data_IF_621470400769
#
_entry.id   IF_621470400769
#
_cell.length_a   1.000
_cell.length_b   1.000
_cell.length_c   1.000
_cell.angle_alpha   90.00
_cell.angle_beta   90.00
_cell.angle_gamma   90.00
#
_symmetry.space_group_name_H-M   'P 1'
#
loop_
_entity.id
_entity.type
_entity.pdbx_description
1 polymer ?
#
# COMPACT_ATOMS: atom_id res chain seq x y z
N UNK A 1 -28.17 -20.03 3.65
CA UNK A 1 -29.13 -20.60 2.48
C UNK A 1 -29.98 -22.41 3.40
N UNK A 2 -28.77 -22.74 4.41
CA UNK A 2 -29.07 -24.01 4.96
C UNK A 2 -29.98 -23.75 6.01
N UNK A 3 -30.34 -23.22 6.66
CA UNK A 3 -31.50 -22.63 7.46
C UNK A 3 -32.89 -22.69 6.99
N UNK A 4 -32.92 -21.93 5.54
CA UNK A 4 -34.46 -21.71 4.78
C UNK A 4 -34.64 -23.48 4.43
N UNK A 5 -33.65 -24.42 3.67
CA UNK A 5 -33.89 -25.78 3.38
C UNK A 5 -34.56 -26.39 4.57
N UNK A 6 -34.07 -25.89 5.77
CA UNK A 6 -34.73 -26.79 6.54
C UNK A 6 -35.69 -26.42 7.39
N UNK A 7 -36.10 -25.04 7.49
CA UNK A 7 -37.45 -24.81 7.91
C UNK A 7 -38.44 -25.07 6.56
N UNK A 8 -38.15 -25.27 5.14
CA UNK A 8 -39.21 -25.74 4.45
C UNK A 8 -38.75 -27.23 4.68
N UNK A 9 -38.06 -27.78 4.54
CA UNK A 9 -38.23 -29.23 4.67
C UNK A 9 -39.46 -29.84 5.87
N UNK A 10 -39.04 -28.75 6.98
CA UNK A 10 -40.03 -29.23 8.46
C UNK A 10 -41.35 -28.82 7.90
N UNK A 11 -41.30 -27.44 7.29
CA UNK A 11 -42.92 -27.37 6.94
C UNK A 11 -43.64 -27.93 5.84
N UNK A 12 -42.87 -28.25 4.64
CA UNK A 12 -43.53 -29.35 3.97
C UNK A 12 -43.68 -30.69 4.56
N UNK A 13 -43.08 -31.30 5.71
CA UNK A 13 -42.96 -32.33 6.12
C UNK A 13 -44.52 -32.66 7.11
N UNK A 14 -44.55 -31.03 8.14
CA UNK A 14 -46.12 -31.06 8.31
C UNK A 14 -46.87 -30.41 7.66
N UNK A 15 -46.76 -29.59 6.78
CA UNK A 15 -48.11 -30.41 5.77
C UNK A 15 -47.95 -31.40 4.96
N UNK A 16 -47.49 -32.19 4.66
CA UNK A 16 -47.30 -33.48 3.90
C UNK A 16 -48.83 -34.32 5.12
N UNK A 17 -48.13 -34.33 6.32
CA UNK A 17 -48.59 -35.55 7.61
C UNK A 17 -49.94 -35.80 7.27
N UNK A 18 -51.21 -35.02 6.89
CA UNK A 18 -52.10 -35.62 6.80
C UNK A 18 -52.36 -36.11 5.80
N UNK A 19 -52.15 -36.23 4.50
CA UNK A 19 -52.31 -36.94 3.29
C UNK A 19 -50.97 -38.22 3.23
N UNK A 20 -50.27 -38.59 4.58
CA UNK A 20 -49.44 -39.82 4.46
C UNK A 20 -47.88 -39.55 3.73
N UNK A 21 -47.66 -38.13 3.02
CA UNK A 21 -46.26 -37.46 2.41
C UNK A 21 -45.21 -36.81 3.26
N UNK A 22 -44.25 -37.53 2.91
CA UNK A 22 -43.31 -36.60 3.65
C UNK A 22 -41.99 -36.46 2.67
N UNK A 23 -40.55 -35.73 2.87
CA UNK A 23 -39.52 -35.57 2.29
C UNK A 23 -38.54 -36.27 2.96
N UNK A 24 -38.27 -37.63 2.70
CA UNK A 24 -36.97 -38.07 3.47
C UNK A 24 -35.74 -37.43 3.77
N UNK A 25 -35.77 -37.84 5.46
CA UNK A 25 -34.24 -37.21 5.42
C UNK A 25 -32.73 -37.44 4.25
N UNK A 26 -32.47 -38.63 3.87
CA UNK A 26 -32.14 -38.58 2.72
C UNK A 26 -31.93 -37.44 1.34
N UNK A 27 -33.39 -37.18 1.05
CA UNK A 27 -33.49 -36.38 -0.01
C UNK A 27 -32.73 -34.96 0.68
N UNK A 28 -33.25 -34.52 1.83
CA UNK A 28 -33.33 -33.46 2.72
C UNK A 28 -31.33 -33.30 2.41
N UNK A 29 -30.11 -34.19 3.21
CA UNK A 29 -29.27 -34.33 3.06
C UNK A 29 -28.20 -34.45 1.61
N UNK A 30 -29.28 -34.83 1.02
CA UNK A 30 -28.36 -34.49 -0.55
C UNK A 30 -28.70 -32.97 -1.20
N UNK A 31 -29.69 -32.76 -0.95
CA UNK A 31 -29.94 -30.98 -1.68
C UNK A 31 -29.07 -29.96 -0.44
N UNK A 32 -28.27 -30.39 1.37
CA UNK A 32 -27.08 -29.26 1.70
C UNK A 32 -25.99 -30.18 0.86
N UNK A 33 -25.76 -31.25 1.05
CA UNK A 33 -24.37 -31.72 -0.18
C UNK A 33 -24.46 -31.14 -1.19
N UNK A 34 -25.34 -30.79 -2.19
CA UNK A 34 -25.58 -30.36 -3.10
C UNK A 34 -25.03 -28.61 -3.15
N UNK A 35 -25.79 -28.09 -1.66
CA UNK A 35 -25.99 -26.35 -1.64
C UNK A 35 -24.25 -26.11 -1.32
N UNK A 36 -23.43 -27.07 -0.57
CA UNK A 36 -22.18 -27.23 -0.55
C UNK A 36 -21.21 -27.02 -1.47
N UNK A 37 -21.27 -28.12 -2.45
CA UNK A 37 -20.83 -28.59 -3.68
C UNK A 37 -21.03 -27.34 -4.63
N UNK A 38 -21.79 -26.15 -4.51
CA UNK A 38 -22.23 -25.54 -5.30
C UNK A 38 -21.42 -24.10 -4.84
N UNK A 39 -21.50 -23.87 -3.24
CA UNK A 39 -20.30 -23.20 -2.68
C UNK A 39 -19.05 -23.10 -2.63
N UNK A 40 -18.20 -24.21 -2.65
CA UNK A 40 -17.24 -24.66 -2.61
C UNK A 40 -16.70 -24.30 -4.02
N UNK A 41 -17.76 -24.76 -5.17
CA UNK A 41 -17.09 -23.96 -6.53
C UNK A 41 -17.19 -22.76 -7.09
N UNK A 42 -18.44 -21.85 -6.07
CA UNK A 42 -18.25 -20.26 -6.31
C UNK A 42 -16.67 -20.08 -5.61
N UNK A 43 -16.42 -20.63 -4.66
CA UNK A 43 -15.01 -20.50 -3.93
C UNK A 43 -14.10 -20.45 -4.65
N UNK A 44 -13.93 -21.40 -5.24
CA UNK A 44 -12.54 -21.63 -6.47
C UNK A 44 -12.63 -20.86 -7.12
N UNK A 45 -13.60 -20.79 -8.11
CA UNK A 45 -13.90 -19.52 -9.34
C UNK A 45 -13.34 -18.37 -8.66
N UNK A 46 -13.82 -17.81 -7.62
CA UNK A 46 -13.53 -16.70 -6.67
C UNK A 46 -12.07 -16.64 -7.17
N UNK A 47 -11.12 -17.73 -5.96
CA UNK A 47 -9.88 -17.89 -6.20
C UNK A 47 -9.28 -17.89 -7.20
N UNK A 48 -9.43 -18.46 -8.10
CA UNK A 48 -9.36 -18.40 -9.34
C UNK A 48 -8.64 -17.20 -10.20
N UNK A 49 -10.10 -16.27 -10.22
CA UNK A 49 -10.23 -14.82 -10.54
C UNK A 49 -9.10 -13.72 -10.22
N UNK A 50 -8.66 -14.12 -8.60
CA UNK A 50 -8.37 -13.28 -8.04
C UNK A 50 -6.87 -13.48 -8.45
N UNK A 51 -6.61 -14.57 -8.31
CA UNK A 51 -4.93 -15.63 -8.49
C UNK A 51 -4.64 -14.57 -9.95
N UNK A 52 -5.74 -15.05 -10.80
CA UNK A 52 -5.54 -13.98 -12.54
C UNK A 52 -5.06 -12.82 -12.35
N UNK A 53 -5.77 -12.25 -11.51
CA UNK A 53 -6.40 -10.63 -11.60
C UNK A 53 -4.59 -10.11 -10.43
N UNK A 54 -4.28 -10.65 -9.50
CA UNK A 54 -3.08 -10.67 -8.99
C UNK A 54 -1.66 -10.36 -9.68
N UNK A 55 -1.95 -11.71 -10.71
CA UNK A 55 -0.71 -12.43 -11.51
C UNK A 55 -0.96 -11.52 -12.51
N UNK A 56 -1.96 -10.52 -13.14
CA UNK A 56 -2.01 -9.65 -14.28
C UNK A 56 -1.39 -8.12 -13.52
N UNK A 57 -1.59 -8.38 -12.16
CA UNK A 57 -1.12 -7.00 -11.96
C UNK A 57 0.38 -6.89 -11.54
N UNK A 58 0.97 -7.80 -11.11
CA UNK A 58 2.11 -8.24 -11.13
C UNK A 58 2.86 -7.81 -12.23
N UNK A 59 2.46 -8.49 -13.34
CA UNK A 59 2.69 -8.68 -14.46
C UNK A 59 3.02 -6.54 -15.36
N UNK A 60 2.04 -6.46 -14.92
CA UNK A 60 1.80 -4.43 -14.85
C UNK A 60 2.54 -3.79 -14.33
N UNK A 61 3.08 -4.35 -13.09
CA UNK A 61 4.05 -3.48 -11.91
C UNK A 61 5.34 -4.12 -12.76
N UNK A 62 5.52 -4.95 -12.56
CA UNK A 62 7.17 -5.61 -13.92
C UNK A 62 7.21 -4.26 -15.18
N UNK A 63 6.00 -4.73 -15.95
CA UNK A 63 6.31 -4.02 -17.25
C UNK A 63 6.45 -2.64 -17.17
N UNK A 64 5.40 -1.74 -15.90
CA UNK A 64 5.96 -0.43 -15.97
C UNK A 64 7.82 -0.39 -15.31
N UNK A 65 7.90 -0.67 -13.98
CA UNK A 65 9.83 -0.94 -13.73
C UNK A 65 10.50 -1.12 -15.00
N UNK A 66 10.11 -1.83 -16.01
CA UNK A 66 11.04 -1.89 -16.84
C UNK A 66 10.83 -0.57 -17.61
N UNK A 67 9.61 -0.04 -17.65
CA UNK A 67 9.40 0.98 -18.85
C UNK A 67 10.37 2.45 -18.39
N UNK A 68 10.21 2.47 -16.51
CA UNK A 68 11.06 3.47 -15.95
C UNK A 68 12.48 3.43 -15.99
N UNK A 69 12.83 2.07 -15.98
CA UNK A 69 14.42 2.12 -16.06
C UNK A 69 14.85 2.13 -17.28
N UNK A 70 14.12 1.85 -18.54
CA UNK A 70 14.59 2.05 -19.46
C UNK A 70 14.93 3.95 -20.17
N UNK A 71 13.91 4.48 -19.72
CA UNK A 71 13.29 5.92 -19.72
C UNK A 71 14.63 6.47 -18.48
N UNK A 72 14.94 5.86 -17.85
CA UNK A 72 15.68 6.74 -16.99
C UNK A 72 16.99 6.83 -17.44
N UNK A 73 17.28 5.51 -18.26
CA UNK A 73 18.33 4.95 -19.06
C UNK A 73 18.83 5.55 -20.16
N UNK A 74 17.45 6.03 -21.05
CA UNK A 74 17.73 6.99 -22.15
C UNK A 74 17.64 8.30 -21.64
N UNK A 75 17.13 8.99 -20.00
CA UNK A 75 17.44 10.31 -19.93
C UNK A 75 18.66 10.70 -19.46
N UNK A 76 19.89 10.21 -18.73
CA UNK A 76 20.66 9.39 -18.51
C UNK A 76 22.08 10.04 -19.08
N UNK A 77 21.72 9.00 -20.82
CA UNK A 77 22.10 8.70 -21.28
C UNK A 77 22.08 10.47 -22.51
N UNK A 78 21.05 10.90 -22.13
CA UNK A 78 20.69 12.28 -23.34
C UNK A 78 21.91 13.69 -22.41
N UNK A 79 21.61 13.48 -21.01
CA UNK A 79 22.28 14.48 -19.95
C UNK A 79 23.88 13.86 -20.36
N UNK A 80 24.40 13.01 -20.84
CA UNK A 80 25.95 12.79 -20.97
C UNK A 80 26.35 13.67 -21.92
N UNK A 81 25.54 13.01 -23.01
CA UNK A 81 25.55 13.59 -24.38
C UNK A 81 25.55 15.08 -24.07
N UNK A 82 24.79 15.51 -23.31
CA UNK A 82 24.50 17.37 -23.75
C UNK A 82 25.88 17.97 -22.39
N UNK A 83 26.48 17.33 -21.58
CA UNK A 83 27.54 17.67 -20.54
C UNK A 83 28.50 17.53 -21.21
N UNK A 84 28.85 16.31 -22.17
CA UNK A 84 30.12 15.96 -23.03
C UNK A 84 30.13 16.92 -24.28
N UNK A 85 28.92 17.25 -25.09
CA UNK A 85 28.82 18.47 -26.02
C UNK A 85 29.42 19.66 -25.46
N UNK A 86 28.79 20.07 -24.60
CA UNK A 86 28.98 21.34 -23.13
C UNK A 86 30.90 21.37 -22.84
N UNK A 87 30.81 20.28 -22.80
CA UNK A 87 32.30 20.63 -22.07
C UNK A 87 33.18 20.43 -23.26
N UNK A 88 33.20 20.31 -24.85
CA UNK A 88 33.90 20.16 -25.79
C UNK A 88 34.12 21.28 -26.53
N UNK A 89 32.69 22.33 -26.33
CA UNK A 89 32.37 24.07 -27.00
C UNK A 89 33.42 24.80 -25.53
N UNK A 90 33.16 24.38 -24.45
CA UNK A 90 33.90 25.30 -23.09
C UNK A 90 35.37 25.09 -23.38
N UNK A 91 35.78 23.73 -23.61
CA UNK A 91 37.23 23.68 -24.13
C UNK A 91 38.03 24.42 -25.39
N UNK A 92 36.96 24.55 -26.77
CA UNK A 92 36.98 24.85 -27.24
C UNK A 92 37.28 26.34 -27.54
N UNK A 93 36.42 26.98 -26.83
CA UNK A 93 36.36 28.96 -26.27
C UNK A 93 37.51 28.94 -25.11
N UNK A 94 37.96 28.15 -24.32
CA UNK A 94 39.26 28.13 -23.78
C UNK A 94 40.37 28.54 -24.46
N UNK A 95 40.57 28.00 -26.12
CA UNK A 95 42.10 28.21 -26.61
C UNK A 95 41.83 29.98 -26.97
N UNK A 96 40.68 30.48 -27.17
CA UNK A 96 40.13 31.77 -27.73
C UNK A 96 40.38 32.75 -26.42
N UNK A 97 40.13 32.64 -25.23
CA UNK A 97 40.14 33.42 -23.96
C UNK A 97 41.45 33.82 -23.57
N UNK A 98 41.26 35.17 -22.99
CA UNK A 98 42.67 35.89 -22.59
C UNK A 98 41.92 35.78 -21.25
N UNK A 99 42.79 36.37 -19.98
CA UNK A 99 42.75 36.90 -18.92
C UNK A 99 41.66 36.33 -18.05
N UNK A 100 41.25 37.52 -17.11
CA UNK A 100 39.89 36.60 -16.15
C UNK A 100 38.54 35.69 -17.33
N UNK A 101 38.34 36.00 -18.08
CA UNK A 101 37.62 34.76 -19.09
C UNK A 101 38.45 33.27 -18.91
N UNK A 102 39.69 33.20 -19.06
CA UNK A 102 39.91 32.21 -19.03
C UNK A 102 39.44 31.46 -17.77
N UNK A 103 39.91 32.02 -16.70
CA UNK A 103 39.90 31.66 -15.14
C UNK A 103 38.16 31.54 -15.33
N UNK A 104 37.20 32.02 -15.05
CA UNK A 104 35.70 31.80 -15.59
C UNK A 104 35.55 30.55 -16.47
N UNK A 105 36.09 30.02 -17.54
CA UNK A 105 35.63 28.98 -18.19
C UNK A 105 36.64 27.67 -17.56
N UNK A 106 37.71 27.82 -17.39
CA UNK A 106 37.93 26.87 -16.70
C UNK A 106 37.48 26.44 -14.88
N UNK A 107 36.51 27.32 -14.20
CA UNK A 107 35.83 27.28 -13.49
C UNK A 107 34.77 26.27 -14.29
N UNK A 108 34.21 26.73 -14.87
CA UNK A 108 32.32 26.48 -15.56
C UNK A 108 32.96 25.05 -16.56
N UNK A 109 34.55 24.43 -16.96
CA UNK A 109 34.99 23.45 -17.28
C UNK A 109 35.13 22.25 -16.32
N UNK A 110 35.47 22.44 -15.07
CA UNK A 110 35.44 21.54 -13.82
C UNK A 110 33.99 21.39 -13.72
N UNK A 111 32.80 22.37 -13.17
CA UNK A 111 31.52 21.91 -13.13
C UNK A 111 30.61 20.89 -13.94
N UNK A 112 31.42 21.25 -15.21
CA UNK A 112 30.93 20.33 -15.95
C UNK A 112 31.85 18.91 -16.10
N UNK A 113 32.88 19.09 -15.64
CA UNK A 113 33.40 17.61 -15.48
C UNK A 113 32.89 17.05 -14.04
N UNK A 114 32.89 17.61 -13.35
CA UNK A 114 31.85 16.77 -11.91
C UNK A 114 30.39 16.39 -12.06
N UNK A 115 29.64 16.81 -13.60
CA UNK A 115 28.60 16.78 -13.44
C UNK A 115 28.64 15.85 -14.69
N UNK A 116 29.38 15.92 -15.73
CA UNK A 116 29.24 14.48 -16.76
C UNK A 116 29.86 13.21 -15.26
N UNK A 117 30.20 13.34 -14.67
CA UNK A 117 31.15 12.23 -13.95
C UNK A 117 29.81 11.44 -13.29
N UNK A 118 28.93 12.45 -12.39
CA UNK A 118 27.76 12.30 -12.01
C UNK A 118 26.71 11.46 -13.07
N UNK A 119 26.61 12.17 -14.39
CA UNK A 119 25.27 11.48 -14.89
C UNK A 119 26.03 10.58 -15.54
N UNK A 120 27.01 9.96 -16.04
CA UNK A 120 27.83 8.93 -16.13
C UNK A 120 27.38 7.63 -14.95
N UNK A 121 28.03 8.13 -13.64
CA UNK A 121 27.43 6.90 -12.53
C UNK A 121 26.27 7.37 -12.71
N UNK A 122 25.01 7.72 -12.43
CA UNK A 122 23.61 7.65 -12.51
C UNK A 122 23.17 7.04 -14.01
N UNK A 123 23.79 6.73 -14.99
CA UNK A 123 23.66 6.13 -16.33
C UNK A 123 23.94 4.51 -15.99
N UNK A 124 25.38 4.37 -15.07
CA UNK A 124 25.68 2.95 -15.12
C UNK A 124 24.63 1.96 -14.14
N UNK A 125 24.39 3.05 -12.86
CA UNK A 125 23.27 2.48 -11.98
C UNK A 125 21.89 2.16 -12.85
N UNK A 126 21.57 3.03 -13.71
CA UNK A 126 19.99 2.70 -14.37
C UNK A 126 20.40 1.32 -14.81
N UNK A 127 21.33 1.26 -15.65
CA UNK A 127 21.72 0.12 -16.75
C UNK A 127 21.74 -1.23 -15.96
N UNK A 128 22.71 -1.57 -14.86
CA UNK A 128 22.85 -2.58 -13.68
C UNK A 128 21.74 -3.16 -13.52
N UNK A 129 20.63 -1.85 -12.56
CA UNK A 129 19.31 -2.24 -12.46
C UNK A 129 18.45 -2.94 -13.10
N UNK A 130 18.50 -2.05 -14.63
CA UNK A 130 17.83 -3.27 -15.60
C UNK A 130 18.18 -4.44 -15.95
N UNK A 131 19.39 -4.34 -15.99
CA UNK A 131 20.46 -5.89 -15.88
C UNK A 131 19.80 -7.03 -15.28
N UNK A 132 19.76 -6.63 -14.00
CA UNK A 132 19.11 -7.14 -12.69
C UNK A 132 17.67 -7.41 -12.58
N UNK A 133 17.21 -8.73 -12.98
CA UNK A 133 15.95 -8.79 -13.23
C UNK A 133 14.96 -9.48 -11.59
N UNK A 134 15.90 -9.32 -10.42
CA UNK A 134 15.17 -10.18 -9.22
C UNK A 134 15.57 -8.60 -8.27
N UNK A 135 16.46 -7.51 -8.82
CA UNK A 135 16.68 -6.65 -7.97
C UNK A 135 15.81 -5.79 -7.59
N UNK A 136 15.50 -5.17 -6.04
CA UNK A 136 14.41 -4.28 -6.13
C UNK A 136 14.95 -3.95 -4.21
N UNK A 137 13.48 -3.40 -4.10
CA UNK A 137 13.13 -2.57 -2.83
C UNK A 137 12.32 -3.40 -1.85
N UNK A 138 12.44 -4.36 -0.82
CA UNK A 138 11.11 -4.39 0.40
C UNK A 138 10.62 -3.31 0.82
N UNK A 139 9.50 -3.16 1.28
CA UNK A 139 9.04 -1.83 1.79
C UNK A 139 8.10 -2.61 3.04
N UNK A 140 8.76 -1.68 4.26
CA UNK A 140 7.63 -2.29 5.41
C UNK A 140 6.88 -1.00 5.40
N UNK A 141 5.63 -1.16 5.67
CA UNK A 141 4.91 0.38 5.80
C UNK A 141 3.47 -0.72 6.67
N UNK A 142 2.96 0.66 7.50
CA UNK A 142 1.38 0.74 8.02
C UNK A 142 0.94 1.91 7.97
N UNK A 143 -0.65 1.65 8.51
CA UNK A 143 -1.17 2.75 8.05
C UNK A 143 -2.47 2.87 9.33
N UNK A 144 -2.23 2.55 10.57
CA UNK A 144 -2.62 2.84 11.68
C UNK A 144 -4.45 3.29 11.40
N UNK A 145 -4.49 4.31 11.21
CA UNK A 145 -5.75 5.41 10.44
C UNK A 145 -6.75 4.28 9.91
N UNK A 146 -6.29 3.48 9.25
CA UNK A 146 -7.00 2.30 8.53
C UNK A 146 -7.23 1.14 9.28
N UNK A 147 -6.31 0.47 9.41
CA UNK A 147 -5.79 -1.03 10.15
C UNK A 147 -5.42 -1.26 11.10
N UNK A 148 -5.13 -0.15 12.01
CA UNK A 148 -4.59 -0.10 13.53
C UNK A 148 -3.67 -0.45 14.03
N UNK A 149 -3.11 -0.41 15.20
CA UNK A 149 -1.98 -0.52 15.68
C UNK A 149 -1.38 -1.65 15.33
N UNK A 150 -0.16 -2.19 15.14
CA UNK A 150 0.74 -3.39 15.17
C UNK A 150 0.69 -4.17 13.74
N UNK A 151 -0.25 -3.17 12.85
CA UNK A 151 -0.42 -4.13 11.30
C UNK A 151 0.34 -3.57 10.47
N UNK A 152 1.46 -4.48 9.77
CA UNK A 152 2.61 -4.15 8.91
C UNK A 152 2.10 -5.16 7.45
N UNK A 153 2.11 -4.01 6.24
CA UNK A 153 2.40 -4.79 4.93
C UNK A 153 4.06 -4.60 4.91
N UNK A 154 4.48 -5.81 4.10
CA UNK A 154 5.43 -6.30 3.85
C UNK A 154 4.89 -6.43 2.20
N UNK A 155 6.27 -5.82 0.97
CA UNK A 155 5.52 -6.08 -0.10
C UNK A 155 7.30 -6.02 -0.91
N UNK A 156 7.25 -5.90 -1.99
CA UNK A 156 8.10 -5.89 -3.08
C UNK A 156 8.09 -4.97 -3.78
N UNK A 157 9.10 -4.00 -4.39
CA UNK A 157 8.67 -3.14 -5.84
C UNK A 157 10.59 -3.27 -6.80
N UNK A 158 10.03 -3.02 -7.81
CA UNK A 158 11.01 -2.86 -8.59
C UNK A 158 11.33 -2.02 -9.54
N UNK A 159 10.53 -0.61 -8.60
CA UNK A 159 10.61 0.80 -9.21
C UNK A 159 12.11 1.37 -8.83
N UNK A 160 12.37 2.04 -9.54
CA UNK A 160 13.51 3.48 -9.11
C UNK A 160 13.17 4.28 -8.38
N UNK A 161 12.16 4.59 -7.83
CA UNK A 161 11.21 5.29 -6.68
C UNK A 161 10.30 4.60 -5.59
N UNK A 162 10.99 3.59 -4.85
CA UNK A 162 10.09 2.47 -4.42
C UNK A 162 8.94 3.54 -3.43
N UNK A 163 9.00 4.63 -3.25
CA UNK A 163 8.31 5.43 -1.90
C UNK A 163 6.74 5.68 -3.74
N UNK A 164 6.80 5.61 -4.96
CA UNK A 164 5.80 6.18 -5.33
C UNK A 164 5.00 4.93 -5.17
N UNK A 165 6.06 3.52 -5.31
CA UNK A 165 4.97 2.61 -4.91
C UNK A 165 4.02 2.29 -4.17
N UNK A 166 4.66 3.13 -2.45
CA UNK A 166 3.71 3.11 -1.33
C UNK A 166 2.77 4.18 -1.40
N UNK A 167 2.92 5.13 -2.05
CA UNK A 167 1.60 6.13 -2.31
C UNK A 167 0.77 5.99 -3.17
N UNK A 168 1.27 5.32 -4.17
CA UNK A 168 -0.03 4.48 -5.26
C UNK A 168 -0.94 3.61 -4.70
N UNK A 169 -0.09 2.81 -3.47
CA UNK A 169 -1.12 1.53 -2.19
C UNK A 169 -2.03 2.62 -1.73
N UNK A 170 -1.65 4.10 -1.02
CA UNK A 170 -2.58 4.68 -0.44
C UNK A 170 -3.63 5.78 -1.13
N UNK A 171 -3.29 6.22 -2.55
CA UNK A 171 -4.02 6.85 -3.43
C UNK A 171 -5.34 6.00 -3.68
N UNK A 172 -5.48 4.83 -4.02
CA UNK A 172 -6.97 4.13 -4.33
C UNK A 172 -7.66 3.73 -3.17
N UNK A 173 -6.97 2.88 -2.19
CA UNK A 173 -7.86 1.93 -1.69
C UNK A 173 -7.64 2.11 0.25
N UNK A 174 -6.99 3.37 0.61
CA UNK A 174 -6.85 3.48 2.33
C UNK A 174 -7.51 5.08 2.62
N UNK A 175 -8.52 5.56 3.14
CA UNK A 175 -8.58 7.04 3.71
C UNK A 175 -6.99 7.99 4.17
N UNK A 176 -6.03 6.90 4.65
CA UNK A 176 -4.66 7.26 5.02
C UNK A 176 -3.44 7.18 4.07
N UNK A 177 -2.45 8.29 4.14
CA UNK A 177 -1.40 7.60 3.55
C UNK A 177 -0.75 6.71 4.17
N UNK A 178 -0.06 5.64 3.88
CA UNK A 178 0.81 4.62 4.52
C UNK A 178 2.11 5.32 5.44
N UNK A 179 2.64 4.90 6.31
CA UNK A 179 3.98 5.12 6.98
C UNK A 179 4.95 4.50 6.69
N UNK A 180 5.85 4.90 6.36
CA UNK A 180 7.00 3.63 6.07
C UNK A 180 8.16 3.78 6.65
N UNK A 181 8.06 2.38 7.34
CA UNK A 181 9.27 2.09 8.16
C UNK A 181 10.80 1.55 8.05
N UNK A 182 10.80 1.11 6.93
CA UNK A 182 11.83 0.93 6.38
C UNK A 182 11.44 0.81 4.75
N UNK A 183 12.51 0.98 3.77
CA UNK A 183 12.99 0.37 2.85
C UNK A 183 14.62 -0.45 2.49
N UNK A 184 13.82 -1.85 2.31
CA UNK A 184 15.57 -2.58 2.16
C UNK A 184 15.62 -2.92 0.79
N UNK A 185 16.91 -2.61 0.16
CA UNK A 185 17.48 -3.23 -1.16
C UNK A 185 18.06 -4.64 -1.03
N UNK A 186 18.02 -5.31 -1.94
CA UNK A 186 18.07 -6.02 -2.13
C UNK A 186 18.48 -6.61 -3.52
N UNK A 187 19.19 -7.40 -3.81
CA UNK A 187 19.77 -8.48 -5.55
C UNK A 187 18.79 -9.45 -5.50
N UNK A 188 17.95 -9.99 -4.72
CA UNK A 188 16.84 -10.74 -4.88
C UNK A 188 15.64 -10.10 -3.69
N UNK A 189 14.60 -9.29 -4.19
CA UNK A 189 14.25 -8.82 -3.03
C UNK A 189 12.88 -9.68 -3.46
N UNK A 190 12.43 -10.71 -4.34
CA UNK A 190 11.74 -11.56 -4.17
C UNK A 190 11.74 -12.93 -3.25
N UNK A 191 12.73 -12.82 -3.35
CA UNK A 191 13.58 -13.96 -2.18
C UNK A 191 13.44 -13.55 -0.85
N UNK A 192 13.83 -11.97 -0.98
CA UNK A 192 13.46 -11.23 0.68
C UNK A 192 12.20 -11.53 1.47
N UNK A 193 11.59 -11.06 0.17
CA UNK A 193 10.24 -10.71 0.73
C UNK A 193 9.48 -12.22 0.72
N UNK A 194 9.69 -13.19 0.28
CA UNK A 194 9.13 -14.64 0.42
C UNK A 194 9.50 -15.21 1.77
N UNK A 195 10.56 -14.92 2.02
CA UNK A 195 11.35 -15.17 3.45
C UNK A 195 10.93 -14.50 4.44
N UNK A 196 10.44 -13.20 4.25
CA UNK A 196 9.89 -12.49 5.47
C UNK A 196 8.61 -12.97 5.53
N UNK A 197 8.20 -13.27 4.26
CA UNK A 197 6.41 -13.31 4.92
C UNK A 197 6.30 -15.27 5.28
N UNK A 198 7.30 -16.42 4.91
CA UNK A 198 7.31 -16.96 5.50
C UNK A 198 7.62 -17.22 7.05
N UNK A 199 8.31 -16.72 7.41
CA UNK A 199 8.41 -16.27 8.98
C UNK A 199 7.47 -15.32 10.05
N UNK A 200 6.51 -14.45 9.20
CA UNK A 200 5.79 -14.07 9.55
C UNK A 200 3.78 -14.89 9.32
N UNK A 201 3.77 -15.87 8.31
CA UNK A 201 2.71 -16.81 7.73
C UNK A 201 1.80 -16.62 9.18
N UNK A 202 2.21 -17.41 10.53
CA UNK A 202 1.44 -17.40 11.72
C UNK A 202 1.07 -16.25 12.02
N UNK A 203 1.58 -14.86 11.44
CA UNK A 203 0.70 -13.68 11.85
C UNK A 203 -0.23 -12.97 11.02
N UNK A 204 -0.35 -13.50 10.02
CA UNK A 204 -0.93 -13.05 8.93
C UNK A 204 -2.27 -12.53 9.25
N UNK A 205 -2.86 -11.21 8.84
CA UNK A 205 -4.34 -10.56 9.47
C UNK A 205 -5.12 -11.34 8.43
N UNK A 206 -5.43 -11.97 7.04
CA UNK A 206 -6.20 -12.25 6.53
C UNK A 206 -5.75 -14.11 6.26
N UNK A 207 -6.17 -14.76 7.56
CA UNK A 207 -6.45 -16.35 6.92
C UNK A 207 -6.90 -17.23 6.19
N UNK A 208 -8.06 -16.26 5.19
CA UNK A 208 -8.58 -16.88 3.89
C UNK A 208 -7.65 -16.41 2.69
N UNK A 209 -7.21 -15.55 3.08
CA UNK A 209 -6.40 -14.95 1.63
C UNK A 209 -4.97 -14.92 1.93
N UNK A 210 -4.00 -15.89 1.61
CA UNK A 210 -3.18 -16.10 1.77
C UNK A 210 -2.03 -14.99 1.51
N UNK A 211 -2.72 -14.82 0.11
CA UNK A 211 -1.74 -13.58 -1.10
C UNK A 211 -2.19 -12.29 -0.03
N UNK A 212 -2.82 -11.29 0.91
CA UNK A 212 -2.75 -10.68 1.47
C UNK A 212 -1.41 -10.36 2.15
N UNK A 213 -0.45 -9.06 1.89
CA UNK A 213 0.70 -9.21 2.33
C UNK A 213 0.46 -8.21 3.99
N UNK A 214 -0.34 -8.39 4.55
CA UNK A 214 -0.67 -7.89 5.78
C UNK A 214 -0.23 -8.77 7.06
N UNK A 215 0.53 -8.46 8.18
CA UNK A 215 0.75 -8.83 9.42
C UNK A 215 0.62 -8.84 10.40
N UNK A 216 0.06 -9.26 11.38
CA UNK A 216 -0.29 -8.77 13.01
C UNK A 216 1.09 -8.73 13.40
N UNK A 217 1.97 -8.00 13.59
CA UNK A 217 3.61 -8.10 14.14
C UNK A 217 4.22 -6.50 15.07
N UNK A 218 5.07 -6.62 15.19
CA UNK A 218 5.85 -5.56 15.63
C UNK A 218 6.69 -4.97 14.96
N UNK A 219 7.59 -3.88 14.94
CA UNK A 219 8.84 -3.39 14.02
C UNK A 219 9.89 -4.44 14.43
N UNK A 220 9.87 -4.38 16.28
CA UNK A 220 11.39 -4.75 16.55
C UNK A 220 11.04 -6.57 16.43
N UNK A 221 10.15 -6.99 16.26
CA UNK A 221 9.94 -8.34 15.85
C UNK A 221 10.60 -8.59 14.12
N UNK A 222 10.30 -8.10 13.31
CA UNK A 222 10.80 -7.69 12.07
C UNK A 222 12.53 -7.33 11.85
N UNK A 223 12.72 -6.42 12.59
CA UNK A 223 13.83 -6.16 13.02
C UNK A 223 14.87 -7.67 13.22
N UNK A 224 14.36 -8.58 14.11
CA UNK A 224 15.32 -9.51 14.50
C UNK A 224 15.00 -10.42 13.38
N UNK A 225 14.53 -10.66 12.86
CA UNK A 225 14.24 -11.43 11.42
C UNK A 225 15.28 -11.52 10.50
N UNK A 226 15.28 -10.03 10.00
CA UNK A 226 16.01 -9.03 9.51
C UNK A 226 17.75 -9.34 9.76
N UNK A 227 17.71 -9.51 11.05
CA UNK A 227 19.19 -9.55 11.79
C UNK A 227 19.59 -11.31 11.52
N UNK A 228 18.80 -11.53 11.78
CA UNK A 228 19.10 -13.54 11.34
C UNK A 228 19.35 -13.53 10.15
N UNK A 229 19.22 -12.68 9.44
CA UNK A 229 19.77 -12.39 7.64
C UNK A 229 20.78 -11.92 7.47
N UNK A 230 21.40 -11.57 8.39
CA UNK A 230 22.70 -10.81 8.25
C UNK A 230 22.25 -9.25 8.08
N UNK A 231 21.10 -8.64 7.40
CA UNK A 231 20.43 -7.58 7.35
C UNK A 231 20.22 -6.36 8.30
N UNK A 232 21.42 -5.44 8.38
CA UNK A 232 21.20 -4.44 9.69
C UNK A 232 20.81 -3.52 8.93
N UNK A 233 19.58 -3.17 8.78
CA UNK A 233 18.43 -2.29 8.90
C UNK A 233 18.37 -1.29 9.95
N UNK A 234 18.16 -0.44 9.51
CA UNK A 234 17.44 0.80 11.48
C UNK A 234 15.75 0.98 10.12
N UNK A 235 15.02 0.32 10.51
CA UNK A 235 13.71 0.67 10.63
C UNK A 235 13.12 1.85 11.56
N UNK A 236 12.21 2.49 11.09
CA UNK A 236 11.99 3.87 11.67
C UNK A 236 10.33 3.44 12.37
N UNK A 237 10.54 2.94 14.02
CA UNK A 237 9.68 2.67 15.07
C UNK A 237 8.25 3.43 14.62
N UNK A 238 8.21 4.65 15.00
CA UNK A 238 7.58 5.50 15.52
C UNK A 238 6.29 5.60 13.94
N UNK A 239 5.09 5.13 13.98
CA UNK A 239 4.21 5.34 12.80
C UNK A 239 3.99 6.93 13.31
N UNK A 240 4.14 8.00 12.19
CA UNK A 240 3.82 9.19 11.92
C UNK A 240 1.83 9.55 12.17
N UNK A 241 1.67 8.52 11.30
CA UNK A 241 0.13 8.81 11.17
C UNK A 241 -0.70 10.31 11.32
N UNK A 242 0.11 11.23 10.82
CA UNK A 242 -0.15 12.72 10.32
C UNK A 242 -1.21 12.87 10.27
N UNK A 243 -2.00 12.87 9.13
CA UNK A 243 -3.45 12.82 8.54
C UNK A 243 -4.68 12.31 9.89
N UNK A 244 -4.20 10.84 10.00
CA UNK A 244 -5.23 10.51 11.18
C UNK A 244 -5.49 11.25 12.42
N UNK A 245 -4.18 11.29 12.60
CA UNK A 245 -4.14 12.29 14.02
C UNK A 245 -4.64 13.71 13.95
N UNK A 246 -4.14 14.25 12.99
CA UNK A 246 -4.86 15.86 12.87
C UNK A 246 -6.56 15.19 12.69
N UNK A 247 -7.06 14.11 11.96
CA UNK A 247 -8.09 13.75 11.51
C UNK A 247 -9.48 13.71 13.23
N UNK A 248 -8.59 13.09 13.59
CA UNK A 248 -8.55 12.80 15.27
C UNK A 248 -8.81 14.29 15.85
N UNK A 249 -7.66 14.77 16.08
CA UNK A 249 -7.78 16.24 16.65
C UNK A 249 -8.99 17.23 16.12
N UNK A 250 -9.35 17.02 14.85
CA UNK A 250 -10.22 18.09 14.11
C UNK A 250 -11.73 17.62 14.73
N UNK A 251 -12.15 16.21 15.32
CA UNK A 251 -13.02 15.73 15.63
C UNK A 251 -13.63 15.58 17.23
N UNK A 252 -12.55 15.79 17.73
CA UNK A 252 -12.81 15.91 19.23
C UNK A 252 -12.68 17.70 19.53
N UNK A 253 -12.30 18.86 19.06
CA UNK A 253 -12.22 19.76 18.64
C UNK A 253 -13.72 20.12 18.55
N UNK A 254 -14.62 19.35 17.47
CA UNK A 254 -15.90 19.83 17.17
C UNK A 254 -16.91 18.97 17.79
N UNK A 255 -16.62 18.22 18.40
CA UNK A 255 -17.52 17.38 19.35
C UNK A 255 -17.37 18.43 20.80
N UNK A 256 -16.26 19.22 21.62
CA UNK A 256 -16.10 19.99 22.22
C UNK A 256 -17.39 21.24 22.07
N UNK A 257 -17.10 21.40 20.84
CA UNK A 257 -17.76 23.08 20.33
C UNK A 257 -19.38 22.41 20.53
N UNK A 258 -19.58 21.37 20.17
CA UNK A 258 -20.92 20.86 20.13
C UNK A 258 -21.84 20.50 21.47
N UNK A 259 -20.86 20.06 22.36
CA UNK A 259 -20.98 19.56 24.08
C UNK A 259 -21.15 21.62 24.17
N UNK A 260 -20.67 22.45 24.37
CA UNK A 260 -20.25 23.68 24.52
C UNK A 260 -21.99 24.23 24.39
N UNK A 261 -21.81 24.30 22.97
CA UNK A 261 -23.81 24.79 22.30
C UNK A 261 -24.62 24.11 23.47
N UNK A 262 -24.38 22.83 23.62
CA UNK A 262 -25.84 22.19 24.29
C UNK A 262 -25.89 23.12 25.73
N UNK A 263 -24.95 23.32 26.32
CA UNK A 263 -24.60 23.78 27.80
C UNK A 263 -25.09 25.41 27.49
N UNK A 264 -25.25 25.58 26.83
CA UNK A 264 -26.10 27.35 26.67
C UNK A 264 -26.93 27.43 27.29
N UNK A 265 -26.92 28.60 28.82
CA UNK A 265 -28.34 28.47 29.61
C UNK A 265 -29.10 29.24 28.69
N UNK A 266 -30.46 28.43 28.47
CA UNK A 266 -32.31 29.09 27.90
C UNK A 266 -31.93 30.53 28.32
N UNK A 267 -31.79 31.37 27.19
CA UNK A 267 -31.86 32.37 27.10
C UNK A 267 -33.41 33.16 27.88
N UNK A 268 -33.19 34.36 28.88
CA UNK A 268 -33.87 34.84 29.79
C UNK A 268 -35.48 34.76 29.06
N UNK A 269 -35.27 35.41 27.58
CA UNK A 269 -36.65 34.81 26.62
C UNK A 269 -37.50 33.86 26.39
N UNK A 270 -36.44 32.42 26.41
CA UNK A 270 -37.06 31.11 26.72
C UNK A 270 -37.84 30.79 27.85
N UNK A 271 -37.51 31.47 28.97
CA UNK A 271 -37.83 31.04 30.36
C UNK A 271 -39.03 32.03 30.47
N UNK A 272 -39.04 32.97 29.37
CA UNK A 272 -40.19 34.06 29.70
C UNK A 272 -41.56 33.05 28.50
N UNK A 273 -41.13 32.90 27.80
CA UNK A 273 -42.38 31.79 26.71
C UNK A 273 -43.00 30.78 27.58
N UNK A 274 -42.14 30.12 28.47
CA UNK A 274 -42.56 28.54 29.01
C UNK A 274 -43.56 29.11 29.79
N UNK A 275 -43.78 30.17 30.17
CA UNK A 275 -44.61 30.70 31.27
C UNK A 275 -45.94 31.79 30.74
N UNK A 276 -45.57 31.34 29.37
CA UNK A 276 -46.99 31.87 28.84
C UNK A 276 -48.16 30.53 28.40
N UNK A 277 -49.63 30.51 29.13
CA UNK A 277 -50.41 29.36 29.23
C UNK A 277 -50.80 28.82 27.90
N UNK A 278 -50.66 28.19 27.80
CA UNK A 278 -50.91 26.82 25.94
C UNK A 278 -52.26 26.79 25.96
N UNK A 279 -53.05 27.51 26.76
CA UNK A 279 -54.65 27.00 26.77
C UNK A 279 -55.13 28.28 26.21
N UNK A 280 -56.33 28.54 25.66
CA UNK A 280 -57.21 29.56 25.39
C UNK A 280 -58.00 28.41 25.18
N UNK A 281 -58.85 28.66 25.96
CA UNK A 281 -60.42 27.73 26.39
C UNK A 281 -61.74 29.16 25.93
#
# INVERSE_FOLDING_TARGET
MEARIQKAFEAINKLGSTNQISITSEYMRLKLDELYLEFELEQKLQAEKEEQRAIKEQMREEEKALKELEKAAKDAQLEEERYAKALEKAKADVEKAKGAELEKLNQKIKELNESLEKAHLQKERAISQAQLTKSGHVYIISNIGSFGENIYKIGMTRRLEPLDRVKELGDASVPFDFDVHGLIYSEDAPGLENTLHKHLDSKRLNLVDTRAEFFVTTIEEIEKILKDFNLSVQLTKLAEAKEYRESISIRQAKEKALNNQADIPKTQVEKQLEKFPTSLD
#
